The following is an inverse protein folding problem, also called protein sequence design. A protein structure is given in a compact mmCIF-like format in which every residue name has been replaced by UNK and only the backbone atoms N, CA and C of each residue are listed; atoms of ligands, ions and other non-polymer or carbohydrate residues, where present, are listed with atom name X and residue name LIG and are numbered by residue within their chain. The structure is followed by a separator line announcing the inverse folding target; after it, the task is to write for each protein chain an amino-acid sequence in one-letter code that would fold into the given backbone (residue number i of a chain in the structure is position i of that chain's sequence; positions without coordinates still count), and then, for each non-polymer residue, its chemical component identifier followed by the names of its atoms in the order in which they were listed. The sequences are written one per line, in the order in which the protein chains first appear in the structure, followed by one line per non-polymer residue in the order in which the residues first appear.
data_IF_073785579060
#
_entry.id   IF_073785579060
#
_cell.length_a   1.000
_cell.length_b   1.000
_cell.length_c   1.000
_cell.angle_alpha   90.00
_cell.angle_beta   90.00
_cell.angle_gamma   90.00
#
_symmetry.space_group_name_H-M   'P 1'
#
loop_
_entity.id
_entity.type
_entity.pdbx_description
1 polymer ?
#
# COMPACT_ATOMS: atom_id res chain seq x y z
N UNK A 1 -20.47 -13.63 -41.57
CA UNK A 1 -20.31 -14.81 -40.40
C UNK A 1 -20.76 -16.22 -39.90
N UNK A 2 -20.06 -16.74 -40.53
CA UNK A 2 -20.43 -18.23 -40.06
C UNK A 2 -20.55 -18.46 -38.56
N UNK A 3 -21.69 -19.23 -37.97
CA UNK A 3 -21.97 -19.13 -36.91
C UNK A 3 -20.81 -20.22 -36.00
N UNK A 4 -19.59 -20.33 -36.62
CA UNK A 4 -18.50 -21.32 -35.97
C UNK A 4 -17.65 -20.47 -35.20
N UNK A 5 -17.55 -19.62 -36.40
CA UNK A 5 -16.68 -18.08 -36.40
C UNK A 5 -16.94 -17.24 -34.86
N UNK A 6 -18.42 -16.88 -34.91
CA UNK A 6 -18.55 -16.41 -33.42
C UNK A 6 -18.65 -17.01 -32.55
N UNK A 7 -18.55 -18.31 -32.13
CA UNK A 7 -18.59 -19.04 -31.08
C UNK A 7 -16.94 -19.02 -30.83
N UNK A 8 -16.25 -19.09 -31.90
CA UNK A 8 -14.41 -19.33 -31.53
C UNK A 8 -14.32 -17.71 -30.94
N UNK A 9 -14.58 -16.57 -31.45
CA UNK A 9 -14.25 -15.44 -30.91
C UNK A 9 -14.66 -14.85 -29.77
N UNK A 10 -16.12 -15.52 -29.38
CA UNK A 10 -16.41 -15.28 -27.99
C UNK A 10 -15.75 -16.45 -27.39
N UNK A 11 -15.21 -17.86 -27.44
CA UNK A 11 -14.46 -18.12 -26.47
C UNK A 11 -13.49 -17.68 -26.37
N UNK A 12 -12.66 -17.23 -26.92
CA UNK A 12 -11.34 -16.04 -27.27
C UNK A 12 -11.10 -15.01 -26.33
N UNK A 13 -12.11 -14.39 -26.31
CA UNK A 13 -12.71 -13.37 -25.51
C UNK A 13 -12.80 -13.51 -24.23
N UNK A 14 -13.36 -14.38 -23.93
CA UNK A 14 -13.75 -14.74 -22.85
C UNK A 14 -12.69 -15.42 -21.93
N UNK A 15 -11.86 -16.12 -22.47
CA UNK A 15 -10.40 -16.77 -21.89
C UNK A 15 -9.52 -15.60 -21.85
N UNK A 16 -9.24 -14.24 -22.45
CA UNK A 16 -8.56 -12.93 -22.50
C UNK A 16 -9.31 -12.50 -21.14
N UNK A 17 -10.54 -12.62 -21.03
CA UNK A 17 -11.11 -11.51 -20.59
C UNK A 17 -11.02 -11.98 -18.94
N UNK A 18 -11.17 -13.21 -18.56
CA UNK A 18 -10.41 -13.80 -17.29
C UNK A 18 -9.54 -13.31 -16.96
N UNK A 19 -8.24 -13.90 -17.75
CA UNK A 19 -6.97 -13.83 -17.45
C UNK A 19 -6.72 -12.40 -17.36
N UNK A 20 -6.93 -11.51 -18.14
CA UNK A 20 -6.57 -9.93 -17.89
C UNK A 20 -7.74 -9.34 -16.36
N UNK A 21 -8.44 -9.98 -16.16
CA UNK A 21 -9.81 -9.56 -14.55
C UNK A 21 -8.74 -10.17 -13.38
N UNK A 22 -8.42 -11.41 -13.79
CA UNK A 22 -7.48 -12.31 -12.86
C UNK A 22 -6.19 -11.67 -12.52
N UNK A 23 -5.82 -10.89 -13.82
CA UNK A 23 -4.14 -9.77 -13.55
C UNK A 23 -4.28 -9.07 -12.67
N UNK A 24 -5.03 -8.44 -13.27
CA UNK A 24 -5.73 -6.70 -12.40
C UNK A 24 -6.03 -7.20 -10.47
N UNK A 25 -6.60 -8.43 -10.59
CA UNK A 25 -7.38 -8.27 -9.28
C UNK A 25 -6.24 -8.63 -8.26
N UNK A 26 -5.04 -9.42 -8.98
CA UNK A 26 -3.58 -10.04 -7.94
C UNK A 26 -2.72 -8.45 -7.73
N UNK A 27 -2.57 -7.81 -8.96
CA UNK A 27 -2.22 -6.39 -8.78
C UNK A 27 -2.96 -5.55 -7.44
N UNK A 28 -4.50 -5.39 -7.67
CA UNK A 28 -5.37 -4.49 -6.89
C UNK A 28 -4.40 -5.11 -5.28
N UNK A 29 -4.74 -6.70 -5.11
CA UNK A 29 -4.40 -6.99 -4.04
C UNK A 29 -2.88 -6.31 -3.38
N UNK A 30 -1.63 -6.56 -4.06
CA UNK A 30 -0.76 -5.80 -3.74
C UNK A 30 -1.33 -4.25 -3.15
N UNK A 31 -1.45 -3.84 -4.10
CA UNK A 31 -1.77 -2.25 -3.82
C UNK A 31 -2.30 -1.98 -2.81
N UNK A 32 -3.41 -2.80 -2.56
CA UNK A 32 -4.68 -2.20 -0.91
C UNK A 32 -3.53 -3.40 0.34
N UNK A 33 -2.48 -4.00 0.24
CA UNK A 33 -2.08 -4.56 0.77
C UNK A 33 -0.71 -3.42 1.60
N UNK A 34 -0.13 -2.59 0.80
CA UNK A 34 0.69 -1.38 0.86
C UNK A 34 -0.29 -0.30 1.47
N UNK A 35 -1.22 0.04 0.90
CA UNK A 35 -1.97 1.20 1.64
C UNK A 35 -2.50 0.66 2.97
N UNK A 36 -2.98 -0.41 3.26
CA UNK A 36 -3.25 -0.97 4.75
C UNK A 36 -1.72 -0.74 5.42
N UNK A 37 -0.91 -1.17 5.04
CA UNK A 37 0.58 -0.74 5.94
C UNK A 37 0.75 0.76 5.97
N UNK A 38 0.47 1.49 4.96
CA UNK A 38 0.93 3.08 4.60
C UNK A 38 0.14 3.60 5.99
N UNK A 39 -1.63 2.76 6.11
CA UNK A 39 -2.19 3.65 6.83
C UNK A 39 -1.85 3.30 7.88
N UNK A 40 -1.46 1.96 8.56
CA UNK A 40 -1.26 2.05 9.78
C UNK A 40 -0.20 2.54 10.39
N UNK A 41 0.88 2.78 9.29
CA UNK A 41 2.53 4.03 9.86
C UNK A 41 1.60 4.84 9.92
N UNK A 42 1.00 5.81 9.57
CA UNK A 42 0.36 6.98 9.66
C UNK A 42 -0.72 6.98 10.80
N UNK A 43 -1.32 5.83 11.01
CA UNK A 43 -2.12 5.85 12.60
C UNK A 43 -0.81 6.08 13.56
N UNK A 44 -0.07 4.62 13.23
CA UNK A 44 0.87 4.79 14.91
C UNK A 44 1.55 5.93 14.75
N UNK A 45 2.61 6.70 13.76
CA UNK A 45 3.12 7.93 14.00
C UNK A 45 2.06 8.88 14.69
N UNK A 46 0.75 9.16 14.55
CA UNK A 46 -0.70 9.66 14.87
C UNK A 46 -0.04 9.69 16.27
N UNK A 47 -0.54 8.14 16.51
CA UNK A 47 -0.90 7.76 18.34
C UNK A 47 0.30 8.03 19.20
N UNK A 48 1.83 7.63 18.52
CA UNK A 48 2.95 8.20 18.92
C UNK A 48 3.10 10.01 19.22
N UNK A 49 2.82 10.60 18.65
CA UNK A 49 2.57 11.96 18.68
C UNK A 49 1.51 12.36 19.58
N UNK A 50 0.56 11.64 20.21
CA UNK A 50 -0.47 12.00 21.62
C UNK A 50 0.82 11.68 22.43
N UNK A 51 1.44 10.72 22.32
CA UNK A 51 1.95 10.29 23.57
C UNK A 51 2.92 11.51 24.21
N UNK A 52 3.34 11.83 25.16
CA UNK A 52 4.06 13.21 26.26
C UNK A 52 5.59 12.51 26.04
N UNK A 53 6.12 11.55 25.46
CA UNK A 53 7.22 11.08 25.20
C UNK A 53 8.61 11.60 24.34
N UNK A 54 8.27 11.50 22.78
CA UNK A 54 9.10 11.79 21.78
C UNK A 54 8.30 12.57 20.87
N UNK A 55 7.92 13.87 20.90
CA UNK A 55 6.86 14.14 19.50
C UNK A 55 7.90 14.24 18.16
N UNK A 56 7.32 13.52 17.26
CA UNK A 56 8.25 13.47 15.88
C UNK A 56 7.05 14.80 15.31
N UNK A 57 8.04 15.39 14.68
CA UNK A 57 7.76 16.48 13.67
C UNK A 57 6.80 16.22 12.49
N UNK A 58 5.47 16.24 12.29
CA UNK A 58 4.69 15.61 11.27
C UNK A 58 5.06 16.60 9.95
N UNK A 59 5.79 15.76 9.38
CA UNK A 59 6.06 17.17 8.00
C UNK A 59 6.44 15.90 6.18
N UNK A 60 6.69 15.68 5.22
CA UNK A 60 6.07 14.95 4.12
C UNK A 60 7.27 13.79 4.64
N UNK A 61 8.10 14.08 4.68
CA UNK A 61 9.36 13.03 5.19
C UNK A 61 8.72 12.17 6.13
N UNK A 62 8.50 12.55 7.26
CA UNK A 62 8.21 11.84 8.63
C UNK A 62 6.56 10.71 8.39
N UNK A 63 6.16 11.58 7.53
CA UNK A 63 4.65 11.05 6.54
C UNK A 63 4.95 9.92 5.72
N UNK A 64 6.43 10.17 4.67
CA UNK A 64 6.59 9.17 3.72
C UNK A 64 7.43 7.89 4.68
N UNK A 65 8.11 8.26 5.29
CA UNK A 65 9.03 7.16 6.22
C UNK A 65 7.67 6.01 7.17
N UNK A 66 7.25 7.11 7.67
CA UNK A 66 6.13 6.05 8.53
C UNK A 66 5.35 5.54 7.70
N UNK A 67 4.57 6.16 6.49
CA UNK A 67 4.13 5.35 5.35
C UNK A 67 4.37 3.80 5.17
N UNK A 68 5.47 4.59 4.09
CA UNK A 68 6.48 3.01 3.05
C UNK A 68 6.75 2.27 3.85
N UNK A 69 7.28 2.55 5.44
CA UNK A 69 7.82 1.95 6.49
C UNK A 69 6.88 1.30 7.48
N UNK A 70 5.33 1.41 7.20
CA UNK A 70 4.53 1.53 8.31
C UNK A 70 5.23 1.47 9.51
N UNK A 71 5.06 -0.05 10.52
CA UNK A 71 5.20 -0.10 12.12
C UNK A 71 6.75 0.41 12.58
N UNK A 72 7.70 -0.24 11.40
CA UNK A 72 9.11 -0.16 11.70
C UNK A 72 9.58 1.17 10.78
N UNK A 73 9.10 1.79 10.05
CA UNK A 73 9.40 3.15 9.49
C UNK A 73 9.22 3.82 11.00
N UNK A 74 7.90 4.26 11.65
CA UNK A 74 7.71 4.93 12.79
C UNK A 74 8.90 4.56 13.83
N UNK A 75 9.11 3.02 14.14
CA UNK A 75 9.84 2.74 15.04
C UNK A 75 11.07 2.95 14.50
N UNK A 76 11.88 3.55 13.45
CA UNK A 76 13.10 4.18 13.18
C UNK A 76 12.98 5.27 13.27
N UNK A 77 11.60 6.50 13.36
CA UNK A 77 11.22 7.63 13.56
C UNK A 77 11.92 8.09 14.81
N UNK A 78 11.21 6.97 15.96
CA UNK A 78 11.43 7.03 17.24
C UNK A 78 12.90 6.73 17.89
N UNK A 79 13.59 6.12 17.20
CA UNK A 79 14.92 5.68 17.65
C UNK A 79 15.78 6.57 16.78
N UNK A 80 15.70 7.31 15.36
CA UNK A 80 16.41 8.50 15.44
C UNK A 80 16.18 9.73 16.16
N UNK A 81 15.13 9.91 16.49
CA UNK A 81 14.77 11.16 17.44
C UNK A 81 15.52 11.16 18.80
N UNK A 82 15.25 9.52 19.74
CA UNK A 82 15.83 9.39 20.89
C UNK A 82 17.70 9.48 20.75
N UNK A 83 17.73 9.13 19.19
CA UNK A 83 19.38 9.91 18.99
C UNK A 83 19.80 11.01 18.68
N UNK A 84 18.67 11.86 18.56
CA UNK A 84 18.97 13.42 18.78
C UNK A 84 19.70 13.78 17.17
N UNK A 85 19.03 12.73 15.74
CA UNK A 85 19.40 13.26 14.77
C UNK A 85 18.50 14.49 14.32
N UNK A 86 17.28 14.58 15.04
CA UNK A 86 16.59 15.70 14.76
C UNK A 86 15.60 16.40 15.79
#
# INVERSE_FOLDING_TARGET
MEFLTIVIIGIILLIVGVLGVGLLLKLGKVALSILLHMLLGWILLFIWNILPFFKIPINILTVLVAGFGGIIGVGVLILAKALGLY
#
